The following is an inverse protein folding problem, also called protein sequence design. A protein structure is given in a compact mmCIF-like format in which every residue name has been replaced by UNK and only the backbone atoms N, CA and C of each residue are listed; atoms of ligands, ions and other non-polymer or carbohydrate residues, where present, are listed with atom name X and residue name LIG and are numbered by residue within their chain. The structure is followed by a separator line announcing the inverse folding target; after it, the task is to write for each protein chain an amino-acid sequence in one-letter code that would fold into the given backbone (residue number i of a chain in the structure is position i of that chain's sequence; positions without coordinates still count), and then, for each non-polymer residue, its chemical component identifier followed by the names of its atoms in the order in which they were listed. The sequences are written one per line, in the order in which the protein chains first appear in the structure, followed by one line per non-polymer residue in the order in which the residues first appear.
data_IF_291732746026
#
_entry.id   IF_291732746026
#
_cell.length_a   1.000
_cell.length_b   1.000
_cell.length_c   1.000
_cell.angle_alpha   90.00
_cell.angle_beta   90.00
_cell.angle_gamma   90.00
#
_symmetry.space_group_name_H-M   'P 1'
#
loop_
_entity.id
_entity.type
_entity.pdbx_description
1 polymer ?
#
# COMPACT_ATOMS: atom_id res chain seq x y z
N UNK A 1 -23.97 -8.97 -8.65
CA UNK A 1 -24.19 -10.79 -7.88
C UNK A 1 -22.81 -10.83 -8.81
N UNK A 2 -21.93 -11.33 -7.48
CA UNK A 2 -20.51 -11.85 -7.77
C UNK A 2 -20.40 -12.57 -6.60
N UNK A 3 -20.60 -13.90 -6.84
CA UNK A 3 -20.31 -14.59 -5.74
C UNK A 3 -18.51 -15.27 -5.32
N UNK A 4 -18.45 -15.76 -4.37
CA UNK A 4 -17.47 -16.96 -3.76
C UNK A 4 -15.94 -16.24 -3.98
N UNK A 5 -15.50 -16.27 -2.28
CA UNK A 5 -14.02 -16.18 -2.34
C UNK A 5 -13.69 -16.34 -0.69
N UNK A 6 -14.07 -17.37 -0.10
CA UNK A 6 -13.76 -18.02 0.99
C UNK A 6 -12.55 -17.76 1.31
N UNK A 7 -11.87 -16.73 2.27
CA UNK A 7 -10.71 -17.37 3.03
C UNK A 7 -11.21 -17.51 4.60
N UNK A 8 -10.78 -18.71 4.86
CA UNK A 8 -10.83 -19.56 6.35
C UNK A 8 -9.85 -18.51 7.37
N UNK A 9 -10.30 -18.19 8.27
CA UNK A 9 -9.47 -17.95 9.50
C UNK A 9 -10.16 -16.85 10.52
N UNK A 10 -10.23 -17.84 11.55
CA UNK A 10 -10.33 -16.98 12.88
C UNK A 10 -12.10 -16.33 13.40
N UNK A 11 -12.50 -17.47 13.84
CA UNK A 11 -13.98 -16.83 14.61
C UNK A 11 -13.69 -15.64 16.03
N UNK A 12 -14.49 -14.87 16.12
CA UNK A 12 -14.57 -14.59 17.67
C UNK A 12 -16.53 -14.01 17.65
N UNK A 13 -16.67 -14.39 18.74
CA UNK A 13 -18.20 -14.09 19.03
C UNK A 13 -17.98 -12.80 19.82
N UNK A 14 -19.31 -12.53 20.21
CA UNK A 14 -20.17 -11.53 20.77
C UNK A 14 -19.94 -9.88 20.64
N UNK A 15 -20.82 -8.77 20.22
CA UNK A 15 -22.05 -8.43 20.75
C UNK A 15 -21.45 -7.35 21.35
N UNK A 16 -20.97 -6.19 20.48
CA UNK A 16 -20.86 -4.71 20.91
C UNK A 16 -20.95 -4.18 19.33
N UNK A 17 -21.91 -3.23 18.79
CA UNK A 17 -22.43 -2.12 18.21
C UNK A 17 -21.29 -0.93 18.20
N UNK A 18 -20.38 -1.45 17.84
CA UNK A 18 -18.50 -0.87 17.67
C UNK A 18 -18.34 -0.22 16.16
N UNK A 19 -17.99 0.85 16.39
CA UNK A 19 -17.40 1.34 15.27
C UNK A 19 -16.28 0.61 15.02
N UNK A 20 -15.91 0.27 13.35
CA UNK A 20 -15.23 -1.26 13.04
C UNK A 20 -13.89 -0.60 14.27
N UNK A 21 -13.82 -1.56 15.27
CA UNK A 21 -12.14 -1.71 16.05
C UNK A 21 -11.46 -2.45 15.14
N UNK A 22 -10.98 -2.20 14.44
CA UNK A 22 -9.48 -2.42 13.41
C UNK A 22 -9.05 -1.64 12.83
N UNK A 23 -8.60 -0.46 13.67
CA UNK A 23 -7.20 0.39 13.47
C UNK A 23 -5.78 -0.97 13.62
N UNK A 24 -6.29 -1.42 12.58
CA UNK A 24 -4.98 -2.41 12.30
C UNK A 24 -3.98 -1.77 11.96
N UNK A 25 -3.20 -1.41 13.52
CA UNK A 25 -1.48 -0.36 13.23
C UNK A 25 -1.09 -1.46 11.96
N UNK A 26 -0.81 -2.36 11.45
CA UNK A 26 -0.43 -2.91 10.30
C UNK A 26 -1.74 -3.68 9.52
N UNK A 27 -1.25 -3.48 8.34
CA UNK A 27 -2.04 -4.20 7.64
C UNK A 27 -1.31 -5.04 6.54
N UNK A 28 -1.17 -6.11 5.35
CA UNK A 28 -0.32 -6.88 4.56
C UNK A 28 -0.97 -6.97 3.61
N UNK A 29 -0.34 -6.48 2.50
CA UNK A 29 -0.81 -7.06 0.97
C UNK A 29 0.08 -7.99 0.02
N UNK A 30 -0.44 -9.21 -0.39
CA UNK A 30 0.02 -9.76 -0.73
C UNK A 30 -0.44 -10.17 -1.95
N UNK A 31 0.62 -10.78 -2.91
CA UNK A 31 -0.15 -11.52 -4.42
C UNK A 31 0.69 -12.18 -4.74
N UNK A 32 0.36 -13.23 -5.30
CA UNK A 32 1.35 -14.28 -5.64
C UNK A 32 0.73 -14.39 -7.17
N UNK A 33 1.47 -14.29 -8.39
CA UNK A 33 1.56 -15.14 -9.50
C UNK A 33 -0.38 -14.27 -9.87
N UNK A 34 -0.68 -12.92 -9.74
CA UNK A 34 -2.06 -11.88 -9.85
C UNK A 34 -2.03 -10.78 -9.05
N UNK A 35 -2.69 -9.99 -8.71
CA UNK A 35 -3.10 -8.88 -8.80
C UNK A 35 -3.73 -8.81 -7.76
N UNK A 36 -3.27 -7.37 -7.38
CA UNK A 36 -4.02 -6.94 -5.90
C UNK A 36 -4.58 -5.26 -6.49
N UNK A 37 -5.93 -4.89 -6.27
CA UNK A 37 -5.41 -3.32 -6.15
C UNK A 37 -6.40 -2.93 -5.19
N UNK A 38 -6.14 -1.78 -4.77
CA UNK A 38 -6.92 -0.81 -3.52
C UNK A 38 -7.28 0.29 -3.96
N UNK A 39 -8.68 0.23 -4.67
CA UNK A 39 -9.39 1.46 -5.02
C UNK A 39 -10.41 2.14 -4.31
N UNK A 40 -10.83 3.63 -4.44
CA UNK A 40 -12.05 3.86 -3.72
C UNK A 40 -11.74 4.48 -2.71
N UNK A 41 -12.53 4.72 -1.54
CA UNK A 41 -12.50 5.04 -0.19
C UNK A 41 -12.05 4.02 0.43
N UNK A 42 -10.95 4.30 0.90
CA UNK A 42 -10.18 2.48 1.80
C UNK A 42 -9.38 3.72 3.04
N UNK A 43 -9.07 3.39 4.21
CA UNK A 43 -8.51 3.71 5.65
C UNK A 43 -6.91 2.64 5.43
N UNK A 44 -5.49 3.50 4.89
CA UNK A 44 -4.50 2.60 5.04
C UNK A 44 -3.80 2.56 6.38
N UNK A 45 -3.41 1.86 6.60
CA UNK A 45 -2.78 1.28 8.47
C UNK A 45 -1.35 2.47 7.72
N UNK A 46 -1.32 2.93 9.30
CA UNK A 46 0.02 3.47 9.45
C UNK A 46 1.24 2.82 8.99
N UNK A 47 1.56 1.65 9.22
CA UNK A 47 2.53 0.48 8.78
C UNK A 47 1.75 -0.59 7.68
N UNK A 48 2.29 -0.51 6.49
CA UNK A 48 1.67 -1.40 5.60
C UNK A 48 3.00 -2.43 5.07
N UNK A 49 2.41 -3.87 4.96
CA UNK A 49 3.84 -4.59 3.87
C UNK A 49 3.48 -5.18 2.97
N UNK A 50 3.80 -5.11 2.07
CA UNK A 50 3.71 -5.12 0.60
C UNK A 50 4.44 -6.84 -0.03
N UNK A 51 3.88 -7.86 0.02
CA UNK A 51 4.74 -8.68 -0.55
C UNK A 51 3.90 -8.88 -2.32
N UNK A 52 5.43 -8.96 -3.26
CA UNK A 52 4.40 -9.33 -4.46
C UNK A 52 5.34 -10.26 -4.89
N UNK A 53 5.31 -11.73 -5.77
CA UNK A 53 5.48 -12.30 -6.85
C UNK A 53 5.14 -12.50 -8.20
N UNK A 54 5.61 -12.66 -9.11
CA UNK A 54 5.12 -12.50 -10.31
C UNK A 54 3.52 -11.89 -10.61
N UNK A 55 3.68 -10.57 -10.30
CA UNK A 55 2.32 -10.02 -10.06
C UNK A 55 2.24 -8.48 -10.26
N UNK A 56 1.17 -7.57 -9.78
CA UNK A 56 1.00 -5.87 -9.43
C UNK A 56 0.62 -6.15 -8.01
N UNK A 57 0.84 -4.69 -7.51
CA UNK A 57 -0.19 -4.43 -6.56
C UNK A 57 -0.42 -2.82 -7.15
N UNK A 58 -1.22 -2.80 -6.91
CA UNK A 58 -1.69 -1.28 -7.15
C UNK A 58 -2.53 -0.64 -5.68
N UNK A 59 -1.85 -0.03 -5.13
CA UNK A 59 -2.62 1.24 -4.02
C UNK A 59 -3.01 2.51 -4.35
N UNK A 60 -3.87 2.63 -4.18
CA UNK A 60 -4.47 4.11 -4.61
C UNK A 60 -5.11 5.01 -2.97
N UNK A 61 -3.87 6.07 -2.92
CA UNK A 61 -3.90 6.59 -2.00
C UNK A 61 -4.76 8.21 -1.90
N UNK A 62 -5.22 8.27 -3.32
CA UNK A 62 -6.04 9.71 -3.89
C UNK A 62 -7.58 9.40 -3.18
N UNK A 63 -8.07 8.70 -2.93
CA UNK A 63 -9.33 8.25 -2.30
C UNK A 63 -9.19 7.91 -0.72
N UNK A 64 -8.11 7.81 -0.06
CA UNK A 64 -7.85 7.11 1.29
C UNK A 64 -7.70 7.99 2.20
N UNK A 65 -8.39 7.88 3.31
CA UNK A 65 -8.27 8.27 4.06
C UNK A 65 -7.33 8.30 5.18
N UNK A 66 -6.54 8.94 5.50
CA UNK A 66 -5.12 8.87 6.17
C UNK A 66 -5.16 8.93 7.27
N UNK A 67 -4.88 8.17 8.47
CA UNK A 67 -5.14 8.14 9.66
C UNK A 67 -4.22 8.54 10.42
N UNK A 68 -3.16 9.62 9.78
CA UNK A 68 -1.98 9.74 10.51
C UNK A 68 -1.09 10.41 8.92
N UNK A 69 -0.34 11.21 9.45
CA UNK A 69 0.60 12.37 9.23
C UNK A 69 1.86 11.45 8.13
N UNK A 70 2.14 10.20 8.59
CA UNK A 70 3.31 9.45 8.30
C UNK A 70 2.87 8.00 7.55
N UNK A 71 2.93 7.43 6.64
CA UNK A 71 2.52 6.08 6.47
C UNK A 71 3.76 5.65 6.15
N UNK A 72 3.80 4.55 6.35
CA UNK A 72 4.92 3.59 6.15
C UNK A 72 4.66 2.17 4.71
N UNK A 73 4.99 1.91 4.59
CA UNK A 73 5.27 0.57 3.12
C UNK A 73 6.71 0.21 3.25
N UNK A 74 6.56 -0.84 3.93
CA UNK A 74 7.35 -1.85 3.76
C UNK A 74 7.38 -2.98 2.47
N UNK A 75 8.38 -2.54 1.39
CA UNK A 75 8.16 -3.64 0.04
C UNK A 75 9.08 -4.56 0.04
N UNK A 76 8.60 -6.00 -0.02
CA UNK A 76 9.76 -6.80 -0.87
C UNK A 76 8.94 -7.24 -1.97
N UNK A 77 9.26 -7.07 -3.17
CA UNK A 77 8.91 -7.64 -4.68
C UNK A 77 9.67 -8.26 -5.25
N UNK A 78 9.29 -9.72 -6.10
CA UNK A 78 10.01 -10.71 -7.11
C UNK A 78 9.37 -10.05 -8.50
N UNK A 79 10.41 -9.94 -9.47
CA UNK A 79 9.55 -10.02 -10.77
C UNK A 79 8.26 -9.70 -10.78
N UNK A 80 7.97 -8.62 -10.38
CA UNK A 80 6.29 -7.37 -10.09
C UNK A 80 6.75 -6.14 -10.53
N UNK A 81 5.81 -5.91 -10.27
CA UNK A 81 5.46 -4.05 -10.33
C UNK A 81 4.35 -3.83 -9.03
N UNK A 82 4.64 -2.85 -9.02
CA UNK A 82 4.04 -2.13 -7.16
C UNK A 82 3.62 -0.65 -7.99
N UNK A 83 2.51 -0.21 -7.65
CA UNK A 83 2.14 1.02 -8.44
C UNK A 83 1.10 1.80 -7.02
N UNK A 84 2.13 2.82 -6.72
CA UNK A 84 1.51 3.54 -5.49
C UNK A 84 1.12 4.77 -6.21
N UNK A 85 -0.29 5.22 -6.09
CA UNK A 85 -0.77 6.08 -6.51
C UNK A 85 -0.96 7.54 -5.16
N UNK A 86 -0.15 8.87 -5.44
CA UNK A 86 -0.38 9.67 -4.16
C UNK A 86 -1.79 11.13 -4.68
N UNK A 87 -2.00 11.24 -3.65
CA UNK A 87 -2.93 12.73 -3.74
C UNK A 87 -1.39 13.79 -3.66
N UNK A 88 -2.04 14.87 -4.60
CA UNK A 88 -0.93 15.86 -4.70
C UNK A 88 0.31 17.20 -3.32
N UNK A 89 -1.09 16.27 -2.69
CA UNK A 89 -0.40 17.24 -0.92
C UNK A 89 0.30 16.31 -0.46
N UNK A 90 0.76 15.05 -0.63
CA UNK A 90 1.52 14.30 0.20
C UNK A 90 3.06 14.09 -0.58
N UNK A 91 3.42 13.91 0.79
CA UNK A 91 5.08 14.16 -0.22
C UNK A 91 5.65 12.75 -0.30
N UNK A 92 6.72 12.10 -0.64
CA UNK A 92 7.21 10.79 -0.82
C UNK A 92 8.92 11.03 -0.66
N UNK A 93 8.49 9.60 0.53
CA UNK A 93 10.68 9.42 1.09
C UNK A 93 11.02 7.88 0.58
N UNK A 94 11.44 7.77 -0.63
CA UNK A 94 11.90 6.57 -0.71
C UNK A 94 13.05 6.35 -0.30
N UNK A 95 13.31 5.08 0.12
CA UNK A 95 14.50 3.96 1.09
C UNK A 95 14.51 2.43 0.31
N UNK A 96 14.53 2.47 -0.73
CA UNK A 96 14.85 0.76 -1.46
C UNK A 96 15.78 0.57 -2.13
N UNK A 97 16.33 -0.91 -1.95
CA UNK A 97 17.26 -1.23 -2.66
C UNK A 97 17.02 -2.22 -4.19
N UNK A 98 16.85 -1.62 -5.36
CA UNK A 98 16.81 -2.08 -6.29
C UNK A 98 17.57 -3.25 -6.48
N UNK A 99 17.14 -4.41 -6.62
CA UNK A 99 18.27 -5.50 -7.75
C UNK A 99 18.03 -5.47 -8.87
N UNK A 100 18.61 -5.91 -9.51
CA UNK A 100 17.90 -5.36 -11.08
C UNK A 100 16.87 -5.18 -11.64
N UNK A 101 16.38 -3.64 -10.75
CA UNK A 101 14.77 -3.59 -10.82
C UNK A 101 14.81 -1.53 -10.76
N UNK A 102 13.70 -0.97 -10.39
CA UNK A 102 13.64 0.26 -10.23
C UNK A 102 12.71 0.71 -9.07
N UNK A 103 12.96 1.83 -8.39
CA UNK A 103 12.15 2.56 -7.71
C UNK A 103 12.07 3.67 -8.31
N UNK A 104 10.78 4.42 -8.84
CA UNK A 104 10.58 5.61 -9.55
C UNK A 104 9.69 6.45 -9.11
N UNK A 105 10.47 7.38 -8.30
CA UNK A 105 9.39 8.92 -8.12
C UNK A 105 8.75 9.90 -9.05
N UNK A 106 7.57 9.87 -9.83
CA UNK A 106 7.33 10.52 -10.60
C UNK A 106 6.42 11.69 -10.68
N UNK A 107 5.82 11.97 -9.30
CA UNK A 107 5.37 12.97 -8.57
C UNK A 107 5.97 14.32 -8.67
N UNK A 108 5.17 15.25 -9.43
CA UNK A 108 4.97 16.54 -9.95
C UNK A 108 5.76 17.86 -8.93
N UNK A 109 5.05 17.63 -7.96
CA UNK A 109 5.48 19.02 -6.92
C UNK A 109 6.30 18.02 -5.33
N UNK A 110 7.07 18.24 -5.14
CA UNK A 110 7.48 18.06 -3.15
C UNK A 110 6.28 18.24 -3.07
N UNK A 111 5.66 17.58 -2.10
CA UNK A 111 4.32 17.97 -1.36
C UNK A 111 3.96 18.60 -0.39
N UNK A 112 2.99 19.18 -0.18
CA UNK A 112 2.47 20.44 0.58
C UNK A 112 3.03 20.74 1.87
N UNK A 113 3.98 21.78 1.97
CA UNK A 113 4.69 21.67 3.24
C UNK A 113 3.87 21.48 4.61
N UNK A 114 4.16 20.38 5.53
CA UNK A 114 3.40 19.84 6.17
C UNK A 114 2.15 18.76 6.18
N UNK A 115 2.30 18.54 4.77
CA UNK A 115 0.91 17.49 4.45
C UNK A 115 1.74 16.31 4.57
N UNK A 116 0.78 14.81 4.18
CA UNK A 116 1.36 13.67 4.55
C UNK A 116 2.36 13.02 3.78
N UNK A 117 2.97 12.39 4.76
CA UNK A 117 4.59 11.50 3.85
C UNK A 117 4.01 9.99 4.00
N UNK A 118 4.68 9.65 2.39
CA UNK A 118 4.78 8.09 2.21
C UNK A 118 6.31 7.59 2.06
N UNK A 119 6.34 7.02 3.00
CA UNK A 119 8.00 6.21 3.38
C UNK A 119 7.82 5.28 2.51
N UNK A 120 8.55 4.60 1.80
CA UNK A 120 8.59 3.84 0.92
C UNK A 120 9.92 2.51 1.16
N UNK A 121 9.86 1.76 2.19
CA UNK A 121 11.28 1.22 2.35
C UNK A 121 11.12 -0.30 1.47
N UNK A 122 12.12 -1.18 1.53
CA UNK A 122 12.27 -2.42 0.88
C UNK A 122 13.10 -2.90 0.05
N UNK A 123 12.92 -3.68 -0.97
CA UNK A 123 13.54 -4.45 -2.11
C UNK A 123 12.75 -4.97 -2.82
N UNK A 124 13.45 -4.28 -4.07
CA UNK A 124 12.73 -4.77 -5.49
C UNK A 124 13.78 -5.56 -6.05
N UNK A 125 13.47 -6.86 -6.01
CA UNK A 125 14.15 -8.27 -7.30
C UNK A 125 13.52 -8.46 -8.62
N UNK A 126 14.19 -7.89 -9.71
CA UNK A 126 13.76 -7.89 -11.02
C UNK A 126 12.23 -7.05 -10.95
N UNK A 127 11.90 -6.25 -10.30
CA UNK A 127 10.98 -5.54 -10.15
C UNK A 127 10.91 -3.93 -10.39
N UNK A 128 9.63 -3.56 -10.70
CA UNK A 128 9.45 -2.10 -10.44
C UNK A 128 8.67 -1.74 -9.00
N UNK A 129 9.33 -0.31 -8.64
CA UNK A 129 8.09 0.49 -7.63
C UNK A 129 8.57 1.42 -7.75
N UNK A 130 6.93 1.46 -8.27
CA UNK A 130 6.47 3.13 -8.98
C UNK A 130 5.64 4.18 -8.02
N UNK A 131 5.96 5.30 -7.69
CA UNK A 131 4.62 6.84 -7.32
C UNK A 131 4.65 7.04 -7.89
N UNK A 132 3.27 8.05 -8.17
CA UNK A 132 3.01 8.84 -9.30
C UNK A 132 1.26 9.25 -8.45
N UNK A 133 1.29 10.86 -8.90
CA UNK A 133 0.13 11.43 -8.58
C UNK A 133 -0.96 11.09 -9.46
#
# INVERSE_FOLDING_TARGET
RYAGGKYAGGGYRDGHEAYPETSRDEDTFVAVLGNRHMKGVWYPPPVSKVFSFMGEISLDFTQAVLPCRVIEINVFCLLSDIKLRIPPEMSVVMSGVPILGSFEDKTRQSGERGGPVLKINGAAILSSVKVKD
#
